data_IF_970190206719
#
_entry.id   IF_970190206719
#
_cell.length_a   1.000
_cell.length_b   1.000
_cell.length_c   1.000
_cell.angle_alpha   90.00
_cell.angle_beta   90.00
_cell.angle_gamma   90.00
#
_symmetry.space_group_name_H-M   'P 1'
#
loop_
_entity.id
_entity.type
_entity.pdbx_description
1 polymer ?
#
# COMPACT_ATOMS: atom_id res chain seq x y z
N UNK A 1 -22.31 -4.84 14.51
CA UNK A 1 -22.08 -5.51 13.68
C UNK A 1 -21.49 -4.69 11.91
N UNK A 2 -20.32 -4.09 11.53
CA UNK A 2 -20.19 -3.87 10.30
C UNK A 2 -21.19 -4.37 9.47
N UNK A 3 -21.66 -3.58 8.07
CA UNK A 3 -21.91 -4.40 7.11
C UNK A 3 -20.94 -4.78 6.26
N UNK A 4 -20.95 -6.13 6.23
CA UNK A 4 -20.12 -6.81 5.37
C UNK A 4 -19.73 -6.64 4.16
N UNK A 5 -20.60 -5.46 3.36
CA UNK A 5 -19.65 -5.21 2.29
C UNK A 5 -19.08 -3.59 2.43
N UNK A 6 -18.94 -3.16 3.68
CA UNK A 6 -18.35 -2.27 4.60
C UNK A 6 -16.58 -2.34 4.36
N UNK A 7 -15.61 -2.37 3.51
CA UNK A 7 -14.02 -2.58 4.01
C UNK A 7 -13.41 -1.59 4.91
N UNK A 8 -12.98 -2.22 6.02
CA UNK A 8 -12.25 -0.90 6.93
C UNK A 8 -10.24 -1.00 6.91
N UNK A 9 -9.78 -0.03 6.22
CA UNK A 9 -8.38 -0.28 6.49
C UNK A 9 -7.79 0.79 7.17
N UNK A 10 -7.23 -0.16 8.60
CA UNK A 10 -6.67 0.99 9.55
C UNK A 10 -5.41 0.31 9.73
N UNK A 11 -4.64 1.76 10.49
CA UNK A 11 -3.23 1.36 10.82
C UNK A 11 -2.72 3.10 10.66
N UNK A 12 -0.97 2.99 11.05
CA UNK A 12 -0.88 4.38 11.44
C UNK A 12 -0.13 4.68 9.74
N UNK A 13 0.14 5.94 9.73
CA UNK A 13 0.52 6.85 8.75
C UNK A 13 1.74 6.23 7.91
N UNK A 14 2.84 6.32 8.71
CA UNK A 14 3.76 5.22 8.88
C UNK A 14 4.30 4.29 9.36
N UNK A 15 5.11 3.61 9.46
CA UNK A 15 5.57 2.72 9.98
C UNK A 15 7.54 3.44 10.55
N UNK A 16 7.06 3.77 11.68
CA UNK A 16 8.04 4.89 12.64
C UNK A 16 8.81 3.83 13.37
N UNK A 17 8.18 2.71 13.79
CA UNK A 17 9.20 1.94 15.26
C UNK A 17 8.53 0.86 15.01
N UNK A 18 9.22 -0.69 15.39
CA UNK A 18 8.46 -1.82 15.50
C UNK A 18 7.67 -1.76 16.74
N UNK A 19 7.94 -1.38 17.84
CA UNK A 19 7.23 -0.93 18.91
C UNK A 19 5.83 -0.40 18.46
N UNK A 20 5.51 0.71 17.95
CA UNK A 20 4.86 1.89 17.34
C UNK A 20 3.87 1.08 16.69
N UNK A 21 4.43 0.52 15.47
CA UNK A 21 3.59 -1.02 14.58
C UNK A 21 2.79 -1.89 15.25
N UNK A 22 3.33 -2.27 16.46
CA UNK A 22 3.05 -3.48 17.38
C UNK A 22 1.98 -3.03 18.21
N UNK A 23 2.26 -2.27 18.81
CA UNK A 23 1.46 -1.26 19.62
C UNK A 23 -0.30 -1.15 18.56
N UNK A 24 0.05 -0.41 18.01
CA UNK A 24 -1.42 -0.16 17.05
C UNK A 24 -2.44 -1.93 16.55
N UNK A 25 -1.07 -2.46 15.93
CA UNK A 25 -1.63 -3.67 15.94
C UNK A 25 -2.47 -4.04 17.14
N UNK A 26 -2.36 -4.13 18.43
CA UNK A 26 -2.47 -4.56 19.67
C UNK A 26 -3.88 -4.31 19.63
N UNK A 27 -3.95 -2.74 20.02
CA UNK A 27 -4.89 -2.07 19.76
C UNK A 27 -6.48 -2.34 19.07
N UNK A 28 -5.77 -2.68 17.64
CA UNK A 28 -7.07 -3.11 16.56
C UNK A 28 -7.66 -4.34 16.44
N UNK A 29 -6.73 -5.43 17.80
CA UNK A 29 -7.07 -6.66 17.39
C UNK A 29 -8.77 -7.05 17.80
N UNK A 30 -8.76 -7.92 17.14
CA UNK A 30 -10.17 -8.39 17.13
C UNK A 30 -11.40 -7.44 16.44
N UNK A 31 -10.88 -6.63 15.52
CA UNK A 31 -11.32 -5.64 14.38
C UNK A 31 -11.42 -6.49 13.25
N UNK A 32 -12.42 -6.27 12.77
CA UNK A 32 -12.35 -6.95 11.34
C UNK A 32 -12.06 -5.93 10.23
N UNK A 33 -11.04 -5.95 9.94
CA UNK A 33 -10.18 -5.40 8.91
C UNK A 33 -9.59 -5.54 7.55
N UNK A 34 -10.50 -5.00 6.75
CA UNK A 34 -9.62 -5.58 5.30
C UNK A 34 -8.38 -5.50 5.35
N UNK A 35 -7.42 -4.81 5.85
CA UNK A 35 -6.07 -4.75 5.71
C UNK A 35 -5.69 -3.76 7.18
N UNK A 36 -4.61 -4.03 7.43
CA UNK A 36 -3.65 -2.80 8.39
C UNK A 36 -2.40 -1.82 7.59
N UNK A 37 -2.80 -0.79 7.47
CA UNK A 37 -1.84 -0.25 6.96
C UNK A 37 -1.02 0.31 7.28
N UNK A 38 0.27 0.43 6.54
CA UNK A 38 1.22 1.28 7.17
C UNK A 38 2.30 2.14 6.14
N UNK A 39 2.30 3.29 5.75
CA UNK A 39 3.58 3.69 4.82
C UNK A 39 4.86 3.22 4.80
N UNK A 40 5.63 2.38 4.43
CA UNK A 40 7.25 2.31 4.59
C UNK A 40 8.48 3.22 3.85
N UNK A 41 7.63 3.92 2.95
CA UNK A 41 8.29 4.51 2.17
C UNK A 41 7.67 5.71 2.04
N UNK A 42 8.62 7.12 2.54
CA UNK A 42 7.94 8.34 2.69
C UNK A 42 8.58 8.96 1.40
N UNK A 43 8.13 9.56 0.41
CA UNK A 43 8.63 10.72 -0.07
C UNK A 43 8.21 12.03 0.09
N UNK A 44 9.32 12.60 0.75
CA UNK A 44 9.64 13.93 1.79
C UNK A 44 9.79 14.70 0.91
N UNK A 45 9.49 15.75 0.92
CA UNK A 45 9.27 16.90 -0.35
C UNK A 45 10.90 17.69 0.65
N UNK A 46 11.30 17.63 1.76
CA UNK A 46 11.87 18.22 1.99
C UNK A 46 13.26 17.25 2.48
N UNK A 47 14.40 17.09 2.33
CA UNK A 47 15.31 16.02 2.70
C UNK A 47 15.68 16.30 4.19
N UNK A 48 15.97 14.98 4.94
CA UNK A 48 16.64 15.11 6.25
C UNK A 48 15.30 14.86 7.36
N UNK A 49 14.07 14.73 6.67
CA UNK A 49 12.73 14.36 7.44
C UNK A 49 12.76 13.15 7.73
N UNK A 50 11.90 12.19 8.25
CA UNK A 50 11.98 10.90 8.40
C UNK A 50 11.57 10.12 6.99
N UNK A 51 12.60 9.77 5.98
CA UNK A 51 12.54 8.98 4.65
C UNK A 51 12.01 7.68 4.62
N UNK A 52 11.25 7.28 5.93
CA UNK A 52 10.51 5.39 6.27
C UNK A 52 11.75 4.98 6.89
N UNK A 53 10.81 3.59 6.97
CA UNK A 53 12.07 2.69 7.65
C UNK A 53 12.62 1.78 6.79
N UNK A 54 12.45 2.01 5.20
CA UNK A 54 12.17 1.50 4.39
C UNK A 54 12.44 -0.33 4.72
N UNK A 55 12.78 -1.12 3.69
CA UNK A 55 12.86 -2.35 3.75
C UNK A 55 12.39 -3.30 5.33
N UNK A 56 13.47 -2.59 6.43
CA UNK A 56 13.58 -3.16 7.86
C UNK A 56 11.57 -3.13 8.10
N UNK A 57 11.06 -2.09 7.73
CA UNK A 57 9.68 -1.83 7.92
C UNK A 57 8.58 -2.66 7.34
N UNK A 58 8.99 -3.44 6.01
CA UNK A 58 8.20 -4.35 6.02
C UNK A 58 8.06 -5.51 6.85
N UNK A 59 9.28 -5.92 7.53
CA UNK A 59 9.56 -6.63 8.47
C UNK A 59 8.16 -6.42 9.96
N UNK A 60 8.28 -5.32 10.19
CA UNK A 60 7.92 -4.77 11.16
C UNK A 60 6.03 -4.83 11.02
N UNK A 61 5.90 -4.98 9.76
CA UNK A 61 4.47 -4.29 9.56
C UNK A 61 4.02 -5.88 9.25
N UNK A 62 4.94 -6.53 8.57
CA UNK A 62 4.53 -8.22 8.20
C UNK A 62 4.32 -9.10 9.63
N UNK A 63 5.16 -8.84 10.64
CA UNK A 63 5.31 -9.49 12.25
C UNK A 63 4.08 -9.25 12.91
N UNK A 64 3.78 -7.76 12.86
CA UNK A 64 2.62 -7.33 13.51
C UNK A 64 1.19 -7.65 13.33
N UNK A 65 1.23 -8.01 11.68
CA UNK A 65 0.06 -8.41 10.95
C UNK A 65 -0.11 -10.08 11.40
N UNK A 66 1.08 -11.09 11.14
CA UNK A 66 1.05 -12.06 11.34
C UNK A 66 0.58 -12.54 12.93
N UNK A 67 1.31 -11.69 13.94
CA UNK A 67 0.65 -11.72 14.99
C UNK A 67 -1.18 -11.32 15.49
N UNK A 68 -1.32 -10.67 15.48
CA UNK A 68 -2.48 -10.17 15.42
C UNK A 68 -4.01 -10.51 14.27
N UNK A 69 -3.20 -11.58 13.59
CA UNK A 69 -4.54 -12.02 12.08
C UNK A 69 -4.69 -10.59 11.16
N UNK A 70 -4.17 -9.96 10.90
CA UNK A 70 -4.03 -8.91 9.90
C UNK A 70 -3.33 -9.19 8.59
N UNK A 71 -3.89 -8.59 7.59
CA UNK A 71 -3.64 -8.48 6.05
C UNK A 71 -2.68 -7.30 6.05
N UNK A 72 -1.72 -7.18 5.88
CA UNK A 72 -0.47 -6.11 5.56
C UNK A 72 -1.15 -5.39 4.00
N UNK A 73 -1.09 -4.04 4.46
CA UNK A 73 -1.05 -3.11 2.96
C UNK A 73 0.22 -2.15 2.73
N UNK A 74 0.56 -1.52 2.28
CA UNK A 74 1.36 -0.41 1.66
C UNK A 74 1.44 0.06 0.13
N UNK A 75 1.83 1.49 0.63
CA UNK A 75 2.35 2.39 -0.62
C UNK A 75 3.23 1.70 -1.55
N UNK A 76 2.98 1.49 -3.05
CA UNK A 76 4.43 1.54 -3.08
C UNK A 76 4.02 2.51 -4.54
N UNK A 77 5.72 3.18 -5.06
CA UNK A 77 6.10 4.37 -5.64
C UNK A 77 7.17 3.99 -6.71
N UNK A 78 7.46 2.76 -6.44
CA UNK A 78 8.95 2.39 -7.90
C UNK A 78 8.47 0.81 -7.69
N UNK A 79 9.21 0.56 -8.93
CA UNK A 79 8.92 -0.75 -9.43
C UNK A 79 10.07 -1.75 -7.97
N UNK A 80 11.44 -1.17 -7.45
CA UNK A 80 12.12 -1.67 -6.59
C UNK A 80 11.14 -1.77 -5.30
N UNK A 81 9.57 -1.06 -5.25
CA UNK A 81 9.36 -0.76 -4.03
C UNK A 81 8.13 -2.16 -3.96
N UNK A 82 7.71 -2.48 -5.29
CA UNK A 82 7.12 -3.45 -5.98
C UNK A 82 7.47 -4.48 -5.35
N UNK A 83 8.90 -4.70 -5.98
CA UNK A 83 9.51 -6.14 -5.50
C UNK A 83 9.99 -6.23 -4.46
N UNK A 84 10.05 -5.57 -3.11
CA UNK A 84 10.45 -5.73 -2.23
C UNK A 84 9.25 -6.41 -1.32
N UNK A 85 7.77 -5.77 -1.59
CA UNK A 85 6.75 -6.40 -0.98
C UNK A 85 6.04 -7.63 -1.46
N UNK A 86 6.60 -8.01 -2.74
CA UNK A 86 6.39 -9.21 -3.43
C UNK A 86 7.23 -10.57 -2.70
N UNK A 87 8.24 -9.93 -2.43
CA UNK A 87 9.68 -10.72 -1.84
C UNK A 87 8.93 -10.89 -0.17
N UNK A 88 8.16 -10.14 0.19
CA UNK A 88 7.95 -10.26 1.75
C UNK A 88 6.59 -11.20 1.85
N UNK A 89 6.20 -11.02 0.35
CA UNK A 89 4.51 -12.15 0.51
C UNK A 89 3.41 -11.27 0.75
N UNK A 90 3.75 -9.94 0.43
CA UNK A 90 2.37 -9.01 0.37
C UNK A 90 1.74 -9.37 -1.03
N UNK A 91 -0.12 -9.59 -0.64
CA UNK A 91 -0.97 -9.69 -1.78
C UNK A 91 -1.86 -7.92 -2.39
N UNK A 92 -1.68 -6.95 -1.24
CA UNK A 92 -2.33 -5.72 -1.26
C UNK A 92 -1.39 -4.69 -1.34
N UNK A 93 -1.25 -4.04 -2.39
CA UNK A 93 -0.87 -2.52 -2.13
C UNK A 93 -1.62 -1.52 -2.40
N UNK A 94 -1.09 -0.32 -2.54
CA UNK A 94 -2.04 0.96 -2.92
C UNK A 94 -0.73 1.95 -3.72
N UNK A 95 -1.66 3.01 -4.80
CA UNK A 95 -0.93 3.57 -5.34
C UNK A 95 -0.97 5.21 -4.34
N UNK A 96 -0.03 5.63 -4.26
CA UNK A 96 -0.36 7.12 -3.69
C UNK A 96 -0.94 8.19 -4.81
N UNK A 97 -1.60 9.26 -4.17
CA UNK A 97 -2.18 10.06 -4.72
C UNK A 97 -0.99 10.98 -6.25
N UNK A 98 0.07 11.10 -5.97
CA UNK A 98 1.41 11.55 -6.37
C UNK A 98 1.62 10.72 -7.65
N UNK A 99 1.88 9.31 -7.28
CA UNK A 99 2.40 8.76 -8.11
C UNK A 99 1.14 8.55 -9.07
N UNK A 100 -0.18 8.32 -8.56
CA UNK A 100 -1.10 8.53 -9.49
C UNK A 100 -1.69 9.46 -10.51
N UNK A 101 -0.70 11.29 -10.63
CA UNK A 101 -0.59 12.02 -10.79
C UNK A 101 0.05 12.13 -12.31
N UNK A 102 1.01 10.90 -12.38
CA UNK A 102 1.75 10.45 -13.52
C UNK A 102 1.64 9.48 -14.55
N UNK A 103 1.06 9.29 -15.33
CA UNK A 103 0.77 8.27 -16.13
C UNK A 103 1.85 7.15 -16.36
N UNK A 104 3.47 7.80 -16.52
CA UNK A 104 4.69 6.53 -16.70
C UNK A 104 5.32 6.08 -15.20
N UNK A 105 4.89 6.86 -14.15
CA UNK A 105 4.59 5.93 -12.73
C UNK A 105 3.40 4.94 -12.42
N UNK A 106 2.49 5.16 -12.85
CA UNK A 106 1.61 4.30 -12.99
C UNK A 106 1.79 2.79 -14.02
N UNK A 107 2.19 3.18 -14.88
CA UNK A 107 3.02 2.05 -15.61
C UNK A 107 3.65 1.38 -15.54
N UNK A 108 4.89 1.78 -15.12
CA UNK A 108 6.00 1.55 -14.54
C UNK A 108 5.70 0.30 -13.15
N UNK A 109 4.77 0.69 -12.20
CA UNK A 109 4.13 0.22 -11.63
C UNK A 109 3.35 -1.02 -11.98
N UNK A 110 2.66 -0.89 -12.85
CA UNK A 110 1.46 -1.72 -13.48
C UNK A 110 2.18 -2.81 -13.79
N UNK A 111 3.60 -2.55 -14.59
CA UNK A 111 4.53 -3.50 -15.22
C UNK A 111 4.77 -4.39 -14.52
N UNK A 112 5.56 -3.99 -13.16
CA UNK A 112 6.19 -4.63 -12.12
C UNK A 112 5.17 -5.56 -11.87
N UNK A 113 3.99 -5.37 -11.43
CA UNK A 113 3.06 -6.33 -11.00
C UNK A 113 2.23 -6.89 -12.08
N UNK A 114 2.61 -6.87 -13.25
CA UNK A 114 2.07 -8.04 -14.02
C UNK A 114 2.19 -9.41 -13.66
N UNK A 115 1.53 -10.44 -13.81
CA UNK A 115 1.74 -11.22 -13.60
C UNK A 115 1.48 -11.98 -12.17
N UNK A 116 1.54 -11.10 -11.28
CA UNK A 116 0.99 -11.24 -9.66
C UNK A 116 -0.77 -11.44 -9.45
N UNK A 117 -0.64 -11.74 -8.39
CA UNK A 117 -2.13 -11.79 -8.24
C UNK A 117 -2.76 -10.44 -6.44
N UNK A 118 -1.62 -9.62 -7.06
CA UNK A 118 -1.61 -8.57 -6.26
C UNK A 118 -3.10 -7.94 -6.51
N UNK A 119 -3.64 -7.20 -5.34
CA UNK A 119 -4.96 -6.17 -5.12
C UNK A 119 -4.29 -4.98 -5.01
N UNK A 120 -4.64 -4.03 -6.18
CA UNK A 120 -3.65 -2.22 -6.10
C UNK A 120 -4.88 -1.41 -5.78
N UNK A 121 -5.14 -0.71 -4.60
CA UNK A 121 -5.85 0.24 -4.62
C UNK A 121 -5.43 1.35 -4.73
N UNK A 122 -5.95 2.12 -5.90
CA UNK A 122 -4.99 3.72 -6.24
C UNK A 122 -6.34 4.80 -5.88
N UNK A 123 -5.28 5.58 -5.71
CA UNK A 123 -5.69 6.61 -5.38
C UNK A 123 -6.44 8.01 -6.22
N UNK A 124 -7.03 8.88 -5.74
CA UNK A 124 -7.38 10.16 -6.11
C UNK A 124 -5.91 10.53 -6.48
N UNK A 125 -5.81 11.38 -8.07
CA UNK A 125 -4.39 12.61 -8.39
C UNK A 125 -4.52 13.14 -7.53
N UNK A 126 -3.46 13.95 -7.22
CA UNK A 126 -4.00 14.99 -6.08
C UNK A 126 -4.40 16.34 -7.08
N UNK A 127 -4.75 16.46 -8.33
CA UNK A 127 -5.38 17.37 -8.35
C UNK A 127 -6.48 16.44 -9.44
N UNK A 128 -7.84 16.28 -8.79
CA UNK A 128 -9.07 15.92 -9.11
C UNK A 128 -9.18 15.73 -11.02
N UNK A 129 -8.85 14.80 -11.46
CA UNK A 129 -8.74 14.77 -12.55
C UNK A 129 -9.18 13.51 -13.24
N UNK A 130 -10.37 13.04 -13.23
CA UNK A 130 -11.14 11.70 -14.03
C UNK A 130 -10.36 11.03 -14.85
N UNK A 131 -10.27 11.58 -15.86
CA UNK A 131 -9.63 10.92 -17.07
C UNK A 131 -7.80 10.42 -16.53
N UNK A 132 -7.32 11.20 -15.76
CA UNK A 132 -6.45 10.71 -15.40
C UNK A 132 -6.22 9.43 -14.64
N UNK A 133 -7.46 9.01 -13.94
CA UNK A 133 -7.53 8.71 -12.62
C UNK A 133 -8.03 7.12 -13.13
N UNK A 134 -9.00 7.18 -14.46
CA UNK A 134 -9.86 6.20 -15.01
C UNK A 134 -8.33 5.62 -15.83
N UNK A 135 -7.62 6.34 -16.32
CA UNK A 135 -6.33 6.22 -17.13
C UNK A 135 -5.41 4.94 -15.89
N UNK A 136 -5.55 5.89 -15.04
CA UNK A 136 -4.40 4.79 -14.08
C UNK A 136 -5.09 3.58 -14.25
N UNK A 137 -6.46 3.23 -13.73
CA UNK A 137 -7.20 1.64 -13.51
C UNK A 137 -6.62 1.33 -14.53
N UNK A 138 -7.13 1.74 -16.20
CA UNK A 138 -7.01 0.84 -17.09
C UNK A 138 -5.57 0.47 -17.27
N UNK A 139 -4.87 1.25 -16.74
CA UNK A 139 -3.31 0.58 -17.33
C UNK A 139 -3.13 -0.92 -16.19
N UNK A 140 -3.42 -0.59 -14.86
CA UNK A 140 -3.13 -2.12 -14.54
C UNK A 140 -4.29 -3.36 -14.82
N UNK A 141 -5.55 -2.69 -15.23
CA UNK A 141 -6.52 -3.62 -15.74
C UNK A 141 -5.73 -4.32 -17.44
N UNK A 142 -5.16 -3.30 -18.03
CA UNK A 142 -3.88 -3.73 -19.27
C UNK A 142 -3.04 -5.21 -18.94
N UNK A 143 -2.24 -4.49 -17.65
CA UNK A 143 -1.40 -5.29 -17.15
C UNK A 143 -1.80 -6.94 -16.68
N UNK A 144 -2.92 -7.25 -16.45
CA UNK A 144 -3.76 -8.15 -15.87
C UNK A 144 -4.27 -8.61 -14.91
N UNK A 145 -3.57 -6.98 -14.30
CA UNK A 145 -4.00 -6.83 -12.52
C UNK A 145 -6.03 -7.33 -12.79
N UNK A 146 -6.53 -8.17 -11.74
CA UNK A 146 -7.62 -8.55 -11.34
C UNK A 146 -8.08 -7.59 -10.66
N UNK A 147 -8.05 -7.23 -9.35
CA UNK A 147 -8.40 -6.70 -8.39
C UNK A 147 -7.80 -5.08 -8.13
N UNK A 148 -8.39 -4.22 -9.03
CA UNK A 148 -8.07 -2.88 -8.86
C UNK A 148 -9.21 -2.17 -8.15
#
# INVERSE_FOLDING_TARGET
>A
MLDKHLKIIAGPCSAETPDQVRQIAESLSGMDLYAFRAGIWKPRTQPGAFEGAGAEGLIWLKEACEEFGFSPITEVASTAHVEAVLKAGFDKVWIGARSTSNPFSVQELADALQGTSTTVLIKNPTNPDVKLWIGGIERLYKAGIKEV
#
